data_IF_641061168241
#
_entry.id   IF_641061168241
#
_cell.length_a   1.000
_cell.length_b   1.000
_cell.length_c   1.000
_cell.angle_alpha   90.00
_cell.angle_beta   90.00
_cell.angle_gamma   90.00
#
_symmetry.space_group_name_H-M   'P 1'
#
loop_
_entity.id
_entity.type
_entity.pdbx_description
1 polymer ?
#
# COMPACT_ATOMS: atom_id res chain seq x y z
N UNK A 1 -7.31 -7.43 -2.87
CA UNK A 1 -8.26 -6.65 -3.73
C UNK A 1 -7.35 -6.00 -4.95
N UNK A 2 -8.01 -5.83 -6.17
CA UNK A 2 -6.88 -5.37 -7.07
C UNK A 2 -7.82 -4.29 -7.60
N UNK A 3 -7.33 -3.06 -8.50
CA UNK A 3 -8.00 -1.92 -8.71
C UNK A 3 -7.15 -0.77 -9.73
N UNK A 4 -7.75 -0.50 -10.82
CA UNK A 4 -7.10 0.38 -12.17
C UNK A 4 -7.93 1.62 -11.75
N UNK A 5 -6.77 2.54 -12.41
CA UNK A 5 -7.79 3.76 -12.82
C UNK A 5 -6.53 4.35 -14.12
N UNK A 6 -6.93 5.11 -14.63
CA UNK A 6 -6.23 6.08 -15.97
C UNK A 6 -5.38 7.38 -15.29
N UNK A 7 -4.09 7.15 -15.40
CA UNK A 7 -3.78 8.15 -15.31
C UNK A 7 -4.16 9.63 -15.38
N UNK A 8 -4.00 10.64 -14.59
CA UNK A 8 -4.71 11.83 -14.71
C UNK A 8 -3.56 12.98 -14.31
N UNK A 9 -2.26 12.53 -14.47
CA UNK A 9 -1.28 13.46 -13.67
C UNK A 9 -1.08 13.55 -12.48
N UNK A 10 0.22 14.52 -11.87
CA UNK A 10 0.33 14.50 -10.25
C UNK A 10 0.13 13.45 -9.32
N UNK A 11 0.13 12.35 -10.13
CA UNK A 11 0.44 10.84 -9.19
C UNK A 11 -0.95 11.04 -8.14
N UNK A 12 -2.28 11.92 -9.05
CA UNK A 12 -3.35 11.73 -8.39
C UNK A 12 -4.03 10.63 -8.88
N UNK A 13 -4.04 9.32 -9.57
CA UNK A 13 -3.99 8.50 -10.02
C UNK A 13 -3.61 7.15 -8.86
N UNK A 14 -2.51 7.44 -8.20
CA UNK A 14 -1.87 6.55 -7.54
C UNK A 14 -2.49 6.57 -5.85
N UNK A 15 -2.23 8.14 -5.74
CA UNK A 15 -2.84 8.54 -4.47
C UNK A 15 -4.37 8.09 -4.24
N UNK A 16 -5.15 8.11 -4.77
CA UNK A 16 -6.74 7.67 -4.84
C UNK A 16 -6.59 5.52 -4.93
N UNK A 17 -5.52 5.41 -5.60
CA UNK A 17 -5.77 3.88 -5.75
C UNK A 17 -5.26 3.21 -4.10
N UNK A 18 -3.91 3.89 -3.68
CA UNK A 18 -3.80 3.57 -1.92
C UNK A 18 -4.51 4.34 -1.64
N UNK A 19 -5.19 5.48 -1.00
CA UNK A 19 -5.96 5.71 0.00
C UNK A 19 -6.86 4.18 -0.61
N UNK A 20 -7.77 3.94 -1.61
CA UNK A 20 -8.97 3.57 -1.49
C UNK A 20 -8.48 1.37 -0.54
N UNK A 21 -7.47 1.30 -1.41
CA UNK A 21 -6.47 0.11 -0.79
C UNK A 21 -6.35 0.47 0.88
N UNK A 22 -5.86 1.32 1.36
CA UNK A 22 -5.39 1.20 2.79
C UNK A 22 -6.64 1.76 3.55
N UNK A 23 -7.44 2.45 3.07
CA UNK A 23 -8.46 2.57 3.69
C UNK A 23 -9.63 1.16 4.21
N UNK A 24 -10.09 0.89 3.00
CA UNK A 24 -10.91 -0.39 3.51
C UNK A 24 -9.92 -1.55 4.09
N UNK A 25 -8.59 -1.76 3.95
CA UNK A 25 -8.17 -2.86 4.95
C UNK A 25 -7.89 -1.93 6.83
N UNK A 26 -7.75 -0.62 6.72
CA UNK A 26 -8.49 -0.31 8.41
C UNK A 26 -9.38 -0.59 8.78
N UNK A 27 -10.07 -0.27 7.39
CA UNK A 27 -11.89 -0.24 8.43
C UNK A 27 -11.98 -1.78 8.63
N UNK A 28 -12.05 -2.17 7.97
CA UNK A 28 -12.30 -4.03 8.09
C UNK A 28 -12.25 -4.25 9.08
N UNK A 29 -10.22 -4.22 9.37
CA UNK A 29 -9.47 -4.30 10.61
C UNK A 29 -10.02 -3.90 11.57
N UNK A 30 -10.02 -2.72 11.81
CA UNK A 30 -10.66 -1.88 13.08
C UNK A 30 -12.23 -2.31 13.16
N UNK A 31 -13.25 -2.07 12.29
CA UNK A 31 -14.03 -2.48 12.58
C UNK A 31 -15.50 -4.14 12.77
N UNK A 32 -14.17 -4.54 12.60
CA UNK A 32 -15.14 -5.90 12.50
C UNK A 32 -13.96 -6.91 13.33
N UNK A 33 -12.89 -6.48 13.90
CA UNK A 33 -11.98 -7.52 14.52
C UNK A 33 -11.14 -6.64 15.96
N UNK A 34 -11.66 -5.35 15.88
CA UNK A 34 -10.81 -4.00 16.75
C UNK A 34 -9.72 -4.16 16.91
N UNK A 35 -8.73 -4.28 15.68
CA UNK A 35 -7.38 -4.48 15.58
C UNK A 35 -6.91 -3.18 15.29
N UNK A 36 -5.78 -2.88 16.32
CA UNK A 36 -5.03 -1.67 15.45
C UNK A 36 -4.13 -1.80 14.42
N UNK A 37 -4.05 -0.88 13.83
CA UNK A 37 -3.57 -1.29 12.48
C UNK A 37 -2.12 -0.34 12.14
N UNK A 38 -0.97 -0.88 11.98
CA UNK A 38 0.01 0.02 11.51
C UNK A 38 0.47 -0.09 9.99
N UNK A 39 0.97 0.92 9.49
CA UNK A 39 1.32 0.64 7.86
C UNK A 39 2.47 1.10 7.78
N UNK A 40 3.62 -0.08 7.17
CA UNK A 40 5.03 0.62 6.41
C UNK A 40 4.73 0.85 5.09
N UNK A 41 4.94 1.78 4.70
CA UNK A 41 5.74 2.32 3.10
C UNK A 41 6.68 1.61 2.70
N UNK A 42 7.00 1.29 1.82
CA UNK A 42 8.50 0.95 1.32
C UNK A 42 8.88 1.76 0.00
N UNK A 43 10.07 2.36 -0.46
CA UNK A 43 10.05 2.96 -1.54
C UNK A 43 11.09 1.81 -2.62
N UNK A 44 10.49 2.04 -3.82
CA UNK A 44 10.52 0.74 -5.08
C UNK A 44 11.09 1.90 -6.21
N UNK A 45 11.68 1.28 -7.43
CA UNK A 45 12.08 1.52 -8.84
C UNK A 45 10.45 1.48 -9.36
N UNK A 46 11.14 1.99 -10.70
CA UNK A 46 10.01 1.53 -12.26
C UNK A 46 9.20 2.85 -12.10
N UNK A 47 9.48 4.12 -11.61
CA UNK A 47 9.13 5.47 -11.90
C UNK A 47 10.74 6.13 -12.02
N UNK A 48 10.45 7.46 -13.16
CA UNK A 48 11.22 7.95 -13.77
C UNK A 48 12.08 9.02 -12.32
N UNK A 49 11.17 9.70 -11.63
CA UNK A 49 11.29 10.23 -10.18
C UNK A 49 11.11 9.51 -9.27
N UNK A 50 11.75 8.65 -8.55
CA UNK A 50 11.28 7.75 -7.60
C UNK A 50 11.68 8.42 -6.38
N UNK A 51 12.27 8.74 -5.71
CA UNK A 51 12.30 9.61 -4.28
C UNK A 51 10.86 10.93 -4.37
N UNK A 52 11.05 11.42 -5.59
CA UNK A 52 9.45 12.34 -5.65
C UNK A 52 8.11 11.73 -5.50
N UNK A 53 8.04 10.72 -6.67
CA UNK A 53 7.12 9.54 -6.38
C UNK A 53 6.63 9.58 -5.05
N UNK A 54 7.59 8.73 -3.92
CA UNK A 54 7.67 8.53 -2.98
C UNK A 54 7.36 9.27 -1.98
N UNK A 55 7.94 10.80 -2.05
CA UNK A 55 7.65 11.87 -1.03
C UNK A 55 6.17 12.15 -1.05
N UNK A 56 5.77 11.94 -2.41
CA UNK A 56 4.00 12.28 -2.40
C UNK A 56 2.81 10.97 -2.34
N UNK A 57 3.84 9.82 -1.74
CA UNK A 57 2.97 8.78 -1.83
C UNK A 57 3.00 8.96 0.10
N UNK A 58 4.21 9.41 0.63
CA UNK A 58 4.57 9.37 2.01
C UNK A 58 3.41 10.70 2.39
N UNK A 59 3.47 11.99 1.83
CA UNK A 59 2.44 12.92 1.86
C UNK A 59 0.95 12.91 1.90
N UNK A 60 0.80 11.64 1.31
CA UNK A 60 -1.19 11.16 1.12
C UNK A 60 -1.21 10.77 1.98
N UNK A 61 -0.39 9.45 2.50
CA UNK A 61 -0.52 8.23 3.61
C UNK A 61 -0.93 9.35 5.17
N UNK A 62 -0.03 10.33 5.18
CA UNK A 62 0.18 11.27 6.60
C UNK A 62 -1.34 12.06 6.32
N UNK A 63 -1.53 12.87 5.30
CA UNK A 63 -2.96 13.32 5.55
C UNK A 63 -4.38 12.49 5.47
N UNK A 64 -3.92 11.25 5.25
CA UNK A 64 -5.00 10.16 5.22
C UNK A 64 -5.33 9.41 6.55
N UNK A 65 -4.03 9.29 7.03
CA UNK A 65 -3.93 8.54 8.56
C UNK A 65 -3.32 9.12 9.76
N UNK A 66 -3.75 10.48 9.73
CA UNK A 66 -2.95 11.27 11.22
C UNK A 66 -2.83 10.65 12.10
N UNK A 67 -3.77 9.47 12.46
CA UNK A 67 -3.56 8.98 13.77
C UNK A 67 -3.22 7.29 13.82
N UNK A 68 -2.97 6.83 12.67
CA UNK A 68 -2.46 5.51 12.64
C UNK A 68 -0.70 5.67 12.74
N UNK A 69 -0.25 4.35 12.95
CA UNK A 69 1.10 4.53 13.10
C UNK A 69 1.58 3.87 12.06
N UNK A 70 2.51 4.87 10.88
CA UNK A 70 3.35 5.06 9.71
C UNK A 70 5.05 4.86 10.26
N UNK A 71 5.70 4.28 9.26
CA UNK A 71 6.95 4.15 8.78
C UNK A 71 7.48 3.96 7.43
N UNK A 72 8.51 4.40 7.49
CA UNK A 72 8.55 4.43 6.10
C UNK A 72 10.19 3.66 5.97
N UNK A 73 10.38 2.79 5.12
CA UNK A 73 11.57 1.99 4.77
C UNK A 73 12.33 2.95 2.76
N UNK A 74 13.52 4.09 2.95
CA UNK A 74 13.97 4.15 2.25
C UNK A 74 14.77 3.32 1.48
N UNK A 75 15.03 2.24 1.80
CA UNK A 75 15.85 0.98 0.97
C UNK A 75 15.34 0.88 0.02
N UNK A 76 15.74 1.33 -0.92
CA UNK A 76 15.83 0.75 -2.74
C UNK A 76 16.05 -0.50 -2.80
N UNK A 77 15.25 -2.07 -2.34
CA UNK A 77 15.79 -3.16 -2.66
C UNK A 77 15.01 -3.33 -4.00
N UNK A 78 16.48 -3.75 -5.13
CA UNK A 78 16.14 -4.12 -6.08
C UNK A 78 15.25 -5.39 -6.56
N UNK A 79 13.56 -5.18 -5.97
CA UNK A 79 12.39 -6.06 -6.15
C UNK A 79 11.98 -5.77 -7.34
N UNK A 80 11.71 -5.78 -8.52
CA UNK A 80 11.27 -5.40 -9.64
C UNK A 80 10.15 -5.62 -10.48
N UNK A 81 9.25 -6.41 -8.64
CA UNK A 81 7.35 -6.87 -9.43
C UNK A 81 6.45 -5.35 -8.67
N UNK A 82 6.64 -4.75 -7.52
CA UNK A 82 6.33 -3.56 -7.51
C UNK A 82 6.86 -2.39 -7.78
N UNK A 83 6.43 -0.91 -8.47
CA UNK A 83 6.44 -0.13 -9.71
C UNK A 83 6.11 1.18 -8.34
N UNK A 84 7.38 1.94 -8.06
CA UNK A 84 7.61 3.29 -7.18
C UNK A 84 7.25 2.60 -5.46
N UNK A 85 6.31 2.15 -4.96
CA UNK A 85 6.33 1.78 -3.76
C UNK A 85 5.76 0.39 -3.49
N UNK A 86 5.71 -0.54 -2.30
CA UNK A 86 4.79 -0.73 -1.61
C UNK A 86 4.34 -1.07 -0.95
N UNK A 87 3.97 -1.13 0.05
CA UNK A 87 3.64 -1.57 1.64
C UNK A 87 3.05 -2.77 2.41
N UNK A 88 3.29 -2.49 3.14
CA UNK A 88 2.72 -3.84 4.53
C UNK A 88 1.87 -3.07 5.39
N UNK A 89 0.83 -4.18 5.81
CA UNK A 89 -0.19 -3.58 6.79
C UNK A 89 0.16 -4.50 7.99
N UNK A 90 0.53 -4.04 8.90
CA UNK A 90 0.35 -4.56 10.68
C UNK A 90 -0.62 -4.78 11.41
N UNK A 91 -0.95 -5.96 12.03
CA UNK A 91 -1.32 -5.78 13.10
C UNK A 91 -0.80 -5.73 14.90
N UNK A 92 -1.42 -4.69 15.22
CA UNK A 92 -0.68 -4.60 16.97
C UNK A 92 -1.01 -5.48 17.64
N UNK A 93 -0.16 -6.21 18.31
CA UNK A 93 -0.69 -7.54 19.08
C UNK A 93 0.14 -7.46 20.23
N UNK A 94 -0.47 -7.89 21.60
CA UNK A 94 0.73 -8.22 23.27
C UNK A 94 1.99 -8.09 22.67
N UNK A 95 2.34 -8.93 22.26
CA UNK A 95 3.73 -9.51 21.56
C UNK A 95 4.66 -8.54 20.80
N UNK A 96 3.38 -7.78 19.84
CA UNK A 96 4.78 -6.93 18.82
C UNK A 96 4.14 -6.93 17.80
N UNK A 97 3.93 -6.70 16.74
CA UNK A 97 3.41 -6.81 14.93
C UNK A 97 3.40 -8.00 14.84
N UNK A 98 2.41 -8.28 13.91
CA UNK A 98 2.32 -9.13 12.60
C UNK A 98 1.77 -8.69 11.81
N UNK A 99 2.50 -9.08 10.41
CA UNK A 99 2.37 -8.47 9.21
C UNK A 99 1.13 -9.63 9.11
N UNK A 100 0.04 -8.59 8.64
CA UNK A 100 -1.19 -9.43 8.11
C UNK A 100 -1.77 -9.19 6.79
N UNK A 101 -1.34 -8.63 5.57
CA UNK A 101 -0.94 -7.87 4.05
C UNK A 101 -0.10 -7.15 3.44
N UNK A 102 -0.12 -7.21 2.21
CA UNK A 102 1.01 -6.45 1.60
C UNK A 102 0.07 -5.81 0.62
N UNK A 103 0.68 -5.13 -0.63
CA UNK A 103 0.44 -4.90 -1.66
C UNK A 103 1.56 -3.61 -2.53
N UNK A 104 1.01 -3.35 -3.48
CA UNK A 104 2.26 -2.27 -4.69
C UNK A 104 1.66 -2.32 -6.00
N UNK A 105 1.88 -0.95 -6.27
CA UNK A 105 1.91 -0.75 -7.97
C UNK A 105 2.17 -1.85 -8.58
N UNK A 106 1.56 -2.26 -9.73
CA UNK A 106 1.97 -3.01 -10.89
C UNK A 106 2.01 -2.71 -12.12
N UNK A 107 2.50 -3.37 -13.29
CA UNK A 107 1.91 -2.27 -14.56
C UNK A 107 1.23 -3.77 -15.20
N UNK A 108 0.26 -4.55 -14.63
CA UNK A 108 -0.19 -5.76 -15.42
C UNK A 108 -1.46 -5.07 -15.99
N UNK A 109 -2.32 -4.41 -15.64
CA UNK A 109 -3.06 -3.59 -16.70
C UNK A 109 -2.40 -2.83 -17.86
N UNK A 110 -1.52 -2.04 -17.63
CA UNK A 110 -0.89 -1.29 -18.44
C UNK A 110 -0.24 -2.20 -19.50
N UNK A 111 0.44 -3.53 -19.49
CA UNK A 111 0.73 -4.39 -20.12
C UNK A 111 -0.60 -5.18 -20.79
N UNK A 112 -1.84 -5.33 -20.41
CA UNK A 112 -2.72 -6.54 -20.91
C UNK A 112 -3.20 -5.48 -21.55
N UNK A 113 -2.81 -3.91 -21.40
CA UNK A 113 -3.88 -3.09 -22.32
C UNK A 113 -3.27 -2.35 -23.43
N UNK A 114 -1.83 -2.68 -23.86
CA UNK A 114 -1.03 -2.34 -24.11
C UNK A 114 -0.94 -0.19 -24.22
N UNK A 115 -1.16 0.36 -22.95
CA UNK A 115 -1.95 1.60 -22.37
C UNK A 115 -0.53 1.75 -21.33
N UNK A 116 0.17 2.52 -21.54
CA UNK A 116 1.19 3.07 -20.23
C UNK A 116 0.44 4.02 -19.31
N UNK A 117 -0.50 4.99 -20.06
CA UNK A 117 -1.16 5.52 -18.46
C UNK A 117 -2.06 4.64 -18.06
N UNK A 118 -2.09 3.19 -17.86
CA UNK A 118 -2.60 2.88 -17.08
C UNK A 118 -2.07 3.00 -15.81
N UNK A 119 -2.83 2.82 -14.46
CA UNK A 119 -1.88 2.29 -13.25
C UNK A 119 -3.15 1.39 -12.25
N UNK A 120 -2.07 0.42 -11.88
CA UNK A 120 -2.89 -0.57 -11.10
C UNK A 120 -2.37 -0.98 -10.00
N UNK A 121 -3.02 -0.95 -8.78
CA UNK A 121 -3.08 -1.57 -7.60
C UNK A 121 -3.23 -2.70 -6.87
N UNK A 122 -2.75 -3.44 -6.58
CA UNK A 122 -2.62 -4.75 -5.76
C UNK A 122 -2.24 -4.36 -4.52
N UNK A 123 -3.13 -5.72 -3.66
CA UNK A 123 -3.05 -6.19 -2.37
C UNK A 123 -3.76 -7.30 -1.73
N UNK A 124 -3.19 -7.75 -0.76
CA UNK A 124 -3.70 -8.98 -0.37
C UNK A 124 -3.65 -8.65 1.55
N UNK A 125 -4.13 -9.57 1.77
CA UNK A 125 -4.17 -10.09 3.50
C UNK A 125 -4.03 -11.75 3.54
N UNK A 126 -3.16 -12.07 4.14
CA UNK A 126 -3.54 -13.59 5.24
C UNK A 126 -4.57 -14.42 6.03
N UNK A 127 -5.42 -14.31 5.75
CA UNK A 127 -6.98 -14.84 6.70
C UNK A 127 -6.58 -15.09 8.00
N UNK A 128 -5.86 -16.29 7.42
CA UNK A 128 -5.61 -17.06 8.57
C UNK A 128 -4.76 -16.44 9.27
N UNK A 129 -3.97 -15.44 8.73
CA UNK A 129 -3.07 -14.55 9.65
C UNK A 129 -4.10 -13.59 11.07
N UNK A 130 -5.24 -13.57 10.78
CA UNK A 130 -6.16 -13.57 11.78
C UNK A 130 -6.40 -14.13 12.88
N UNK A 131 -5.97 -15.25 13.03
CA UNK A 131 -5.84 -16.14 13.80
C UNK A 131 -4.65 -15.95 15.15
N UNK A 132 -3.72 -15.54 14.85
CA UNK A 132 -2.47 -14.98 15.33
C UNK A 132 -3.14 -13.56 16.50
N UNK A 133 -4.04 -12.97 15.57
CA UNK A 133 -4.32 -11.84 16.27
C UNK A 133 -5.26 -11.98 17.92
N UNK A 134 -5.98 -13.11 17.97
CA UNK A 134 -6.89 -13.31 19.11
C UNK A 134 -5.98 -14.31 20.23
N UNK A 135 -4.87 -14.68 19.82
CA UNK A 135 -4.11 -15.37 20.54
C UNK A 135 -2.94 -14.50 21.65
#
# INVERSE_FOLDING_TARGET
MVSSCKDNGSYTSEKKLLEKHLTFYKEILQTQFGAKVSIILRKRGGYKDIDGFFGKMIETIETIFPETSLSFDFEDVDNKYYQGINFKIMLETKDGQIEIGDGGFVDWISQILGNKKERCLISGIGLDRLLLFNE
#
